data_IF_302320950468
#
_entry.id   IF_302320950468
#
_cell.length_a   1.000
_cell.length_b   1.000
_cell.length_c   1.000
_cell.angle_alpha   90.00
_cell.angle_beta   90.00
_cell.angle_gamma   90.00
#
_symmetry.space_group_name_H-M   'P 1'
#
loop_
_entity.id
_entity.type
_entity.pdbx_description
1 polymer ?
#
# COMPACT_ATOMS: atom_id res chain seq x y z
N UNK A 1 -9.35 17.77 -5.71
CA UNK A 1 -9.56 16.11 -6.24
C UNK A 1 -10.70 15.63 -5.53
N UNK A 2 -11.67 14.87 -5.86
CA UNK A 2 -12.59 14.14 -4.81
C UNK A 2 -12.48 12.76 -5.39
N UNK A 3 -12.43 12.00 -4.44
CA UNK A 3 -11.93 10.32 -4.62
C UNK A 3 -13.49 10.17 -4.61
N UNK A 4 -13.88 9.39 -6.36
CA UNK A 4 -14.98 8.85 -6.49
C UNK A 4 -15.41 7.63 -5.78
N UNK A 5 -16.00 7.85 -4.80
CA UNK A 5 -16.86 6.92 -3.98
C UNK A 5 -17.54 5.48 -4.08
N UNK A 6 -18.09 5.59 -5.57
CA UNK A 6 -18.66 4.69 -6.38
C UNK A 6 -18.82 3.77 -6.62
N UNK A 7 -17.20 3.26 -6.58
CA UNK A 7 -16.71 2.05 -6.88
C UNK A 7 -15.78 1.28 -5.85
N UNK A 8 -15.75 0.48 -5.13
CA UNK A 8 -14.56 -0.06 -4.80
C UNK A 8 -13.06 -0.35 -5.47
N UNK A 9 -12.25 0.52 -5.26
CA UNK A 9 -11.11 0.52 -6.05
C UNK A 9 -10.47 -0.57 -5.36
N UNK A 10 -10.57 -1.20 -6.38
CA UNK A 10 -9.18 -2.31 -6.25
C UNK A 10 -7.79 -2.22 -5.40
N UNK A 11 -7.35 -3.05 -4.21
CA UNK A 11 -6.41 -2.77 -3.56
C UNK A 11 -5.85 -3.17 -4.85
N UNK A 12 -4.33 -2.28 -4.71
CA UNK A 12 -3.05 -3.06 -6.23
C UNK A 12 -2.85 -4.21 -5.16
N UNK A 13 -2.29 -4.93 -6.24
CA UNK A 13 -1.71 -6.46 -5.68
C UNK A 13 -0.06 -6.20 -5.61
N UNK A 14 0.37 -5.95 -4.71
CA UNK A 14 1.94 -5.81 -4.26
C UNK A 14 2.93 -7.41 -4.24
N UNK A 15 3.08 -7.42 -5.24
CA UNK A 15 4.11 -8.70 -5.99
C UNK A 15 5.43 -8.81 -4.45
N UNK A 16 5.33 -9.88 -4.08
CA UNK A 16 6.35 -10.04 -2.34
C UNK A 16 7.89 -10.51 -3.29
N UNK A 17 8.83 -9.19 -3.16
CA UNK A 17 10.03 -9.90 -3.74
C UNK A 17 10.61 -11.46 -3.36
N UNK A 18 11.22 -12.08 -4.02
CA UNK A 18 10.80 -13.26 -3.99
C UNK A 18 12.47 -14.11 -2.85
N UNK A 19 13.10 -13.04 -3.26
CA UNK A 19 14.17 -13.03 -2.24
C UNK A 19 14.31 -12.77 -0.50
N UNK A 20 12.70 -12.64 0.11
CA UNK A 20 12.48 -12.21 1.04
C UNK A 20 13.06 -10.78 1.77
N UNK A 21 14.09 -10.44 0.88
CA UNK A 21 14.77 -9.14 1.57
C UNK A 21 13.55 -8.08 1.94
N UNK A 22 12.71 -7.78 1.47
CA UNK A 22 11.90 -6.65 1.83
C UNK A 22 10.39 -7.31 2.88
N UNK A 23 10.22 -5.82 3.26
CA UNK A 23 9.27 -6.23 3.90
C UNK A 23 8.33 -4.93 3.54
N UNK A 24 7.05 -5.84 3.64
CA UNK A 24 5.54 -4.75 3.59
C UNK A 24 5.35 -3.79 4.34
N UNK A 25 5.17 -2.39 4.33
CA UNK A 25 5.38 -1.53 5.17
C UNK A 25 3.74 -0.90 4.49
N UNK A 26 3.05 -0.45 5.67
CA UNK A 26 1.91 0.27 5.74
C UNK A 26 2.00 1.79 5.80
N UNK A 27 1.72 2.57 5.15
CA UNK A 27 2.06 4.20 5.53
C UNK A 27 0.45 4.35 5.69
N UNK A 28 -0.12 4.98 6.87
CA UNK A 28 -1.13 5.71 6.77
C UNK A 28 -1.04 7.02 6.12
N UNK A 29 -2.54 7.30 5.59
CA UNK A 29 -2.06 8.66 4.82
C UNK A 29 -3.91 9.81 5.03
N UNK A 30 -3.66 10.76 4.59
CA UNK A 30 -5.65 11.54 4.97
C UNK A 30 -5.81 11.39 6.63
N UNK A 31 -5.24 11.43 7.54
CA UNK A 31 -5.43 11.31 8.64
C UNK A 31 -5.77 9.96 8.92
N UNK A 32 -5.10 8.79 8.70
CA UNK A 32 -5.50 7.21 8.49
C UNK A 32 -6.95 6.62 7.49
N UNK A 33 -7.21 7.75 6.66
CA UNK A 33 -8.55 7.20 6.20
C UNK A 33 -8.04 6.14 4.76
N UNK A 34 -6.55 6.14 4.61
CA UNK A 34 -6.24 5.65 3.46
C UNK A 34 -4.61 5.01 3.89
N UNK A 35 -4.01 4.16 3.58
CA UNK A 35 -3.07 3.70 3.21
C UNK A 35 -2.33 3.44 2.03
N UNK A 36 -0.90 3.25 2.08
CA UNK A 36 0.02 3.16 0.83
C UNK A 36 0.42 2.42 1.56
N UNK A 37 0.73 1.29 0.39
CA UNK A 37 1.73 0.14 1.18
C UNK A 37 2.87 0.08 -0.15
N UNK A 38 4.15 -0.35 0.68
CA UNK A 38 5.28 -0.47 0.01
C UNK A 38 6.26 -1.11 0.45
N UNK A 39 7.14 -2.16 -0.23
CA UNK A 39 8.02 -3.11 -0.09
C UNK A 39 9.92 -1.65 0.46
N UNK A 40 9.80 -2.19 1.80
CA UNK A 40 11.02 -1.66 2.53
C UNK A 40 12.16 -2.68 2.43
N UNK A 41 13.40 -2.73 2.24
CA UNK A 41 14.57 -3.49 3.08
C UNK A 41 14.94 -3.31 4.14
N UNK A 42 15.15 -4.82 4.25
CA UNK A 42 14.71 -4.75 5.73
C UNK A 42 16.66 -5.31 5.81
N UNK A 43 17.17 -3.63 6.85
CA UNK A 43 18.61 -3.81 7.35
C UNK A 43 18.99 -5.19 8.38
#
# INVERSE_FOLDING_TARGET
MALNKDSPIPSPVFIRPPDGSKKLVSTPVLGGLYHIYSYKKVA
#
